data_IF_038705253438
#
_entry.id   IF_038705253438
#
_cell.length_a   1.000
_cell.length_b   1.000
_cell.length_c   1.000
_cell.angle_alpha   90.00
_cell.angle_beta   90.00
_cell.angle_gamma   90.00
#
_symmetry.space_group_name_H-M   'P 1'
#
loop_
_entity.id
_entity.type
_entity.pdbx_description
1 polymer ?
#
# COMPACT_ATOMS: atom_id res chain seq x y z
N UNK A 1 -14.30 21.45 -9.76
CA UNK A 1 -13.66 20.13 -9.37
C UNK A 1 -14.68 19.39 -10.46
N UNK A 2 -13.60 18.56 -11.39
CA UNK A 2 -14.80 17.55 -12.08
C UNK A 2 -15.22 16.52 -11.60
N UNK A 3 -15.34 15.59 -12.12
CA UNK A 3 -15.61 14.18 -11.36
C UNK A 3 -14.76 13.41 -10.74
N UNK A 4 -14.69 12.87 -9.32
CA UNK A 4 -13.76 12.08 -9.15
C UNK A 4 -13.43 10.31 -9.65
N UNK A 5 -12.57 10.49 -10.05
CA UNK A 5 -12.30 8.62 -10.58
C UNK A 5 -12.15 7.83 -9.46
N UNK A 6 -12.57 6.71 -9.55
CA UNK A 6 -12.61 5.48 -8.52
C UNK A 6 -11.34 5.02 -9.49
N UNK A 7 -10.67 4.53 -7.88
CA UNK A 7 -8.79 3.46 -8.66
C UNK A 7 -9.65 2.13 -7.93
N UNK A 8 -9.29 1.27 -8.75
CA UNK A 8 -9.57 -0.50 -8.30
C UNK A 8 -8.33 -0.92 -8.12
N UNK A 9 -7.05 -0.86 -8.81
CA UNK A 9 -5.97 -1.00 -8.53
C UNK A 9 -4.84 -0.38 -8.60
N UNK A 10 -4.02 -0.83 -7.87
CA UNK A 10 -2.08 -0.56 -8.53
C UNK A 10 -1.11 -1.03 -8.91
N UNK A 11 -0.16 -0.91 -9.11
CA UNK A 11 1.06 -1.81 -9.55
C UNK A 11 2.19 -1.07 -9.85
N UNK A 12 3.34 -0.63 -9.13
CA UNK A 12 4.30 -0.12 -9.79
C UNK A 12 4.20 1.43 -9.60
N UNK A 13 4.32 2.27 -10.22
CA UNK A 13 4.00 3.64 -10.67
C UNK A 13 2.94 3.67 -11.53
N UNK A 14 2.11 2.59 -11.62
CA UNK A 14 0.69 2.89 -12.46
C UNK A 14 -0.54 3.04 -11.57
N UNK A 15 -1.93 3.38 -11.26
CA UNK A 15 -2.92 3.17 -11.25
C UNK A 15 -3.76 2.59 -12.39
N UNK A 16 -5.14 1.79 -12.04
CA UNK A 16 -6.04 1.24 -13.06
C UNK A 16 -7.37 1.94 -12.78
N UNK A 17 -8.77 3.15 -13.03
CA UNK A 17 -9.86 3.60 -12.39
C UNK A 17 -10.81 2.15 -13.33
N UNK A 18 -12.00 2.36 -12.20
CA UNK A 18 -13.21 1.75 -12.69
C UNK A 18 -13.87 1.27 -14.13
N UNK A 19 -13.16 2.55 -15.13
CA UNK A 19 -13.49 2.18 -16.30
C UNK A 19 -12.44 1.47 -16.91
N UNK A 20 -11.23 0.86 -16.66
CA UNK A 20 -10.05 0.26 -17.04
C UNK A 20 -9.22 1.22 -17.73
N UNK A 21 -9.13 2.28 -17.43
CA UNK A 21 -7.95 3.43 -18.05
C UNK A 21 -6.76 2.53 -17.16
N UNK A 22 -5.46 2.89 -17.64
CA UNK A 22 -4.41 3.30 -16.67
C UNK A 22 -3.49 4.45 -16.87
N UNK A 23 -2.71 4.87 -15.38
CA UNK A 23 -2.60 6.17 -15.41
C UNK A 23 -1.05 5.74 -14.70
N UNK A 24 0.10 6.85 -14.89
CA UNK A 24 1.39 6.96 -14.35
C UNK A 24 0.37 8.01 -13.14
N UNK A 25 0.78 7.38 -11.69
CA UNK A 25 0.64 7.81 -10.83
C UNK A 25 1.98 8.80 -9.94
N UNK A 26 1.83 10.12 -10.33
CA UNK A 26 2.79 11.22 -10.01
C UNK A 26 2.15 11.58 -8.62
N UNK A 27 1.17 11.17 -7.73
CA UNK A 27 0.59 11.44 -6.68
C UNK A 27 0.79 10.51 -5.57
N UNK A 28 1.04 9.35 -5.98
CA UNK A 28 2.03 8.35 -4.67
C UNK A 28 1.50 8.62 -3.57
N UNK A 29 0.04 8.13 -3.25
CA UNK A 29 -0.63 8.78 -1.89
C UNK A 29 -0.37 10.25 -1.36
N UNK A 30 0.26 10.47 -1.91
CA UNK A 30 0.12 12.21 -1.00
C UNK A 30 1.93 11.96 -0.38
N UNK A 31 2.31 10.75 -0.77
CA UNK A 31 4.09 10.69 -0.35
C UNK A 31 4.21 9.17 0.14
N UNK A 32 3.47 8.25 1.09
CA UNK A 32 3.82 6.98 1.29
C UNK A 32 3.94 5.84 0.02
N UNK A 33 3.55 5.98 -1.07
CA UNK A 33 4.15 5.33 -1.86
C UNK A 33 5.19 5.72 -2.72
N UNK A 34 6.60 5.59 -2.13
CA UNK A 34 7.93 5.67 -2.32
C UNK A 34 8.64 4.46 -3.51
N UNK A 35 7.83 3.73 -3.16
CA UNK A 35 8.42 2.24 -3.77
C UNK A 35 7.40 1.43 -4.77
N UNK A 36 6.16 2.30 -5.51
CA UNK A 36 4.95 2.31 -5.94
C UNK A 36 4.15 1.04 -5.31
N UNK A 37 3.16 1.24 -5.79
CA UNK A 37 1.84 0.40 -5.39
C UNK A 37 2.09 -1.24 -5.50
N UNK A 38 1.50 -1.94 -4.80
CA UNK A 38 1.97 -3.33 -4.43
C UNK A 38 3.03 -3.86 -4.68
N UNK A 39 4.45 -2.69 -3.79
CA UNK A 39 5.58 -3.39 -3.71
C UNK A 39 5.74 -5.10 -3.24
N UNK A 40 6.36 -5.92 -4.12
CA UNK A 40 6.34 -6.97 -3.91
C UNK A 40 7.15 -7.73 -2.02
N UNK A 41 8.08 -6.87 -1.40
CA UNK A 41 8.43 -7.30 -0.30
C UNK A 41 7.49 -6.88 0.70
N UNK A 42 6.68 -5.28 0.04
CA UNK A 42 5.68 -4.90 1.19
C UNK A 42 4.54 -5.79 1.48
N UNK A 43 3.53 -6.49 0.11
CA UNK A 43 3.20 -7.23 0.43
C UNK A 43 3.19 -8.69 0.93
N UNK A 44 4.32 -9.37 0.63
CA UNK A 44 4.76 -10.30 1.33
C UNK A 44 4.96 -10.23 3.41
N UNK A 45 5.36 -8.98 3.26
CA UNK A 45 5.48 -8.98 4.89
C UNK A 45 4.11 -8.10 5.51
N UNK A 46 3.29 -7.54 4.87
CA UNK A 46 1.84 -7.21 5.66
C UNK A 46 1.23 -8.74 5.53
N UNK A 47 1.21 -9.89 4.27
CA UNK A 47 0.66 -11.07 4.30
C UNK A 47 1.03 -11.68 5.72
N UNK A 48 2.57 -11.74 6.06
CA UNK A 48 2.80 -12.75 7.35
C UNK A 48 2.40 -12.19 8.37
N UNK A 49 2.24 -10.91 8.54
CA UNK A 49 1.95 -9.73 9.79
C UNK A 49 0.76 -10.26 10.15
N UNK A 50 -0.35 -10.22 8.90
CA UNK A 50 -2.09 -10.25 9.00
C UNK A 50 -1.97 -11.94 9.35
N UNK A 51 -1.10 -13.13 8.82
CA UNK A 51 -1.57 -14.41 9.47
C UNK A 51 -1.26 -14.78 10.79
N UNK A 52 -0.52 -13.97 11.21
CA UNK A 52 -0.12 -13.59 12.80
C UNK A 52 -1.28 -12.74 13.69
N UNK A 53 -1.76 -12.10 13.07
CA UNK A 53 -2.90 -11.08 13.87
C UNK A 53 -2.55 -9.72 13.56
N UNK A 54 -3.23 -8.70 13.42
CA UNK A 54 -2.78 -7.44 13.12
C UNK A 54 -2.97 -6.40 14.44
N UNK A 55 -3.43 -7.02 15.77
CA UNK A 55 -3.19 -6.24 16.63
C UNK A 55 -3.34 -7.15 17.81
N UNK A 56 -2.26 -7.03 18.79
CA UNK A 56 -2.34 -7.58 20.08
C UNK A 56 -2.60 -7.12 21.48
N UNK A 57 -3.01 -6.32 21.81
CA UNK A 57 -3.03 -5.16 23.00
C UNK A 57 -2.01 -5.45 23.53
N UNK A 58 -0.63 -5.77 23.28
CA UNK A 58 0.67 -5.98 24.25
C UNK A 58 1.60 -5.05 22.95
N UNK A 59 3.03 -5.61 23.96
CA UNK A 59 4.07 -5.32 23.02
C UNK A 59 4.85 -6.69 22.25
N UNK A 60 4.99 -6.52 21.42
CA UNK A 60 5.52 -7.29 19.47
C UNK A 60 6.58 -6.57 19.38
N UNK A 61 7.88 -7.86 18.88
CA UNK A 61 9.07 -7.57 18.43
C UNK A 61 9.10 -6.82 17.17
N UNK A 62 8.25 -6.68 16.39
CA UNK A 62 8.17 -6.09 15.51
C UNK A 62 8.28 -4.40 15.50
N UNK A 63 7.61 -3.87 16.67
CA UNK A 63 7.39 -2.42 17.22
C UNK A 63 9.10 -2.07 17.83
N UNK A 64 9.84 -3.23 18.25
CA UNK A 64 11.56 -2.34 18.49
C UNK A 64 12.19 -2.81 16.75
N UNK A 65 12.00 -3.32 16.15
CA UNK A 65 12.93 -3.27 14.95
C UNK A 65 12.64 -2.61 14.02
N UNK A 66 10.89 -1.92 14.34
CA UNK A 66 11.15 -0.49 13.59
C UNK A 66 11.65 0.79 14.70
N UNK A 67 11.97 0.34 15.61
CA UNK A 67 12.54 1.57 16.56
C UNK A 67 14.04 1.79 16.27
N UNK A 68 14.80 0.53 15.98
CA UNK A 68 16.09 0.56 15.90
C UNK A 68 16.79 1.34 14.47
#
# INVERSE_FOLDING_TARGET
GGTPRFMVSGTGPYLTDADGREYVDLVCSWGPMILGHAHPEVVAAVQEAVARGTSFGTPGEGEVALAE
#
